data_IF_480834016946
#
_entry.id   IF_480834016946
#
_cell.length_a   1.000
_cell.length_b   1.000
_cell.length_c   1.000
_cell.angle_alpha   90.00
_cell.angle_beta   90.00
_cell.angle_gamma   90.00
#
_symmetry.space_group_name_H-M   'P 1'
#
loop_
_entity.id
_entity.type
_entity.pdbx_description
1 polymer ?
#
# COMPACT_ATOMS: atom_id res chain seq x y z
N UNK A 1 -0.85 -9.06 -0.61
CA UNK A 1 -1.81 -8.36 -1.27
C UNK A 1 -1.80 -6.91 -1.94
N UNK A 2 -0.62 -6.30 -2.48
CA UNK A 2 -0.44 -5.90 -3.84
C UNK A 2 -0.23 -4.21 -3.37
N UNK A 3 0.00 -4.03 -2.26
CA UNK A 3 0.21 -2.39 -1.94
C UNK A 3 2.04 -2.80 -1.37
N UNK A 4 2.85 -1.43 -2.21
CA UNK A 4 4.45 -1.55 -2.02
C UNK A 4 4.14 -0.02 -1.31
N UNK A 5 4.82 -0.92 0.36
CA UNK A 5 5.59 0.29 1.20
C UNK A 5 6.95 0.27 1.73
N UNK A 6 7.59 0.84 2.04
CA UNK A 6 8.81 0.54 3.08
C UNK A 6 9.10 0.86 4.47
N UNK A 7 9.57 -0.56 5.34
CA UNK A 7 9.76 -0.66 6.60
C UNK A 7 10.84 0.27 7.01
N UNK A 8 10.80 0.88 7.66
CA UNK A 8 11.08 2.49 8.28
C UNK A 8 11.23 1.99 9.90
N UNK A 9 12.62 2.63 10.55
CA UNK A 9 12.82 2.78 11.72
C UNK A 9 11.50 3.92 12.70
N UNK A 10 11.30 3.84 13.91
CA UNK A 10 10.16 4.69 14.38
C UNK A 10 11.07 5.52 15.99
N UNK A 11 10.95 6.87 15.86
CA UNK A 11 11.68 6.98 17.07
C UNK A 11 11.33 6.14 18.99
N UNK A 12 12.67 5.90 19.26
CA UNK A 12 12.26 4.96 20.45
C UNK A 12 12.82 3.48 19.78
N UNK A 13 12.88 3.21 18.71
CA UNK A 13 13.58 1.69 17.87
C UNK A 13 14.66 1.13 18.74
N UNK A 14 13.72 -0.58 18.86
CA UNK A 14 14.45 -1.44 20.05
C UNK A 14 15.27 -2.14 19.14
N UNK A 15 14.38 -2.79 17.71
CA UNK A 15 14.89 -3.47 16.57
C UNK A 15 15.94 -3.39 15.72
N UNK A 16 16.40 -4.44 15.16
CA UNK A 16 17.28 -4.39 13.70
C UNK A 16 16.92 -3.09 13.04
N UNK A 17 17.56 -2.19 12.45
CA UNK A 17 17.13 -0.94 11.42
C UNK A 17 17.24 -2.41 10.27
N UNK A 18 17.15 -3.58 9.84
CA UNK A 18 16.76 -4.75 8.91
C UNK A 18 15.43 -4.93 9.01
N UNK A 19 15.03 -5.22 10.49
CA UNK A 19 13.95 -5.54 10.78
C UNK A 19 12.57 -4.05 11.02
N UNK A 20 13.13 -3.28 11.80
CA UNK A 20 11.98 -1.81 11.91
C UNK A 20 10.74 -2.25 13.21
N UNK A 21 10.20 -1.36 13.08
CA UNK A 21 8.82 -1.36 13.77
C UNK A 21 7.46 -0.17 13.15
N UNK A 22 8.43 -0.12 12.34
CA UNK A 22 7.63 0.63 11.66
C UNK A 22 7.49 0.57 9.98
N UNK A 23 6.51 1.33 9.12
CA UNK A 23 6.48 1.33 7.69
C UNK A 23 6.14 2.71 7.24
N UNK A 24 6.97 3.54 6.29
CA UNK A 24 6.54 4.90 5.50
C UNK A 24 5.39 4.80 4.31
N UNK A 25 4.00 5.71 4.33
CA UNK A 25 3.66 5.54 3.18
C UNK A 25 3.53 6.90 2.77
N UNK A 26 3.77 7.13 1.51
CA UNK A 26 3.97 8.49 0.84
C UNK A 26 2.69 8.31 -0.08
N UNK A 27 1.89 9.37 -0.07
CA UNK A 27 0.72 10.08 -1.47
C UNK A 27 1.25 10.06 -3.04
N UNK A 28 2.63 11.04 -3.38
CA UNK A 28 2.62 11.17 -4.38
C UNK A 28 2.68 10.48 -5.67
N UNK A 29 3.14 9.19 -5.46
CA UNK A 29 2.90 7.98 -6.72
C UNK A 29 1.12 7.92 -7.51
N UNK A 30 0.40 8.17 -6.41
CA UNK A 30 -0.97 7.80 -6.25
C UNK A 30 -2.00 8.75 -6.95
N UNK A 31 -1.36 10.42 -6.45
CA UNK A 31 -2.06 11.38 -6.61
C UNK A 31 -1.51 12.16 -7.62
N UNK A 32 -0.65 11.49 -8.22
CA UNK A 32 0.15 11.88 -9.55
C UNK A 32 -0.95 10.97 -10.28
N UNK A 33 -1.41 10.11 -10.54
CA UNK A 33 -2.06 9.29 -10.96
C UNK A 33 -3.67 9.21 -11.25
N UNK A 34 -3.98 10.78 -10.35
CA UNK A 34 -5.47 10.93 -10.10
C UNK A 34 -6.27 10.85 -9.28
N UNK A 35 -5.65 9.54 -7.99
CA UNK A 35 -6.40 9.38 -7.06
C UNK A 35 -6.39 10.89 -6.14
N UNK A 36 -7.24 10.74 -5.78
CA UNK A 36 -7.99 11.70 -4.18
C UNK A 36 -8.56 11.07 -2.70
N UNK A 37 -8.84 11.84 -1.93
CA UNK A 37 -9.33 11.70 -0.63
C UNK A 37 -10.21 10.28 -0.38
N UNK A 38 -10.81 9.88 -1.24
CA UNK A 38 -11.88 8.72 -1.07
C UNK A 38 -10.69 7.24 -1.44
N UNK A 39 -10.17 7.53 -2.69
CA UNK A 39 -8.99 6.64 -2.96
C UNK A 39 -8.21 5.92 -1.76
N UNK A 40 -7.50 7.23 -1.26
CA UNK A 40 -6.69 6.81 0.18
C UNK A 40 -7.49 6.50 1.81
N UNK A 41 -8.93 6.78 1.64
CA UNK A 41 -9.45 6.00 2.56
C UNK A 41 -9.85 4.58 3.03
N UNK A 42 -10.21 4.23 1.12
CA UNK A 42 -10.07 2.92 1.26
C UNK A 42 -9.07 2.16 0.64
N UNK A 43 -7.88 2.89 0.40
CA UNK A 43 -6.43 2.12 0.73
C UNK A 43 -5.76 1.53 2.13
N UNK A 44 -6.17 2.94 2.83
CA UNK A 44 -5.77 2.72 4.62
C UNK A 44 -6.85 2.25 4.93
N UNK A 45 -7.76 1.65 4.78
CA UNK A 45 -8.81 0.95 5.42
C UNK A 45 -8.31 -0.77 4.41
N UNK A 46 -7.73 -0.91 3.47
CA UNK A 46 -7.33 -1.93 2.85
C UNK A 46 -6.26 -2.61 3.56
N UNK A 47 -5.27 -1.26 4.10
CA UNK A 47 -3.95 -1.61 4.94
C UNK A 47 -3.98 -2.02 6.24
N UNK A 48 -5.06 -1.31 7.16
CA UNK A 48 -5.29 -1.70 8.67
C UNK A 48 -6.16 -3.32 8.05
N UNK A 49 -6.97 -3.45 7.21
CA UNK A 49 -7.42 -4.91 7.06
C UNK A 49 -6.35 -6.28 7.23
N UNK A 50 -5.19 -5.64 6.67
CA UNK A 50 -3.63 -7.06 6.15
C UNK A 50 -3.16 -6.69 7.50
N UNK A 51 -3.48 -5.28 8.19
CA UNK A 51 -2.32 -5.70 9.63
C UNK A 51 -2.76 -5.99 10.61
N UNK A 52 -4.44 -6.04 10.60
CA UNK A 52 -5.10 -7.16 12.22
C UNK A 52 -4.75 -8.57 11.70
N UNK A 53 -5.13 -8.86 10.61
CA UNK A 53 -4.57 -10.58 9.90
C UNK A 53 -3.29 -10.28 9.21
N UNK A 54 -2.20 -10.20 9.56
CA UNK A 54 -1.27 -10.26 8.77
C UNK A 54 -0.77 -11.34 7.99
N UNK A 55 -1.39 -13.18 8.83
CA UNK A 55 -0.94 -14.21 8.51
C UNK A 55 -1.87 -14.84 7.63
N UNK A 56 -2.89 -14.08 6.99
CA UNK A 56 -4.41 -14.20 6.53
C UNK A 56 -4.00 -13.96 4.92
N UNK A 57 -3.30 -15.04 3.93
CA UNK A 57 -3.18 -15.19 3.02
C UNK A 57 -4.63 -15.16 1.64
N UNK A 58 -5.10 -15.71 2.20
CA UNK A 58 -6.43 -15.09 1.68
C UNK A 58 -6.99 -14.12 1.55
N UNK A 59 -7.16 -13.28 2.80
CA UNK A 59 -7.58 -12.50 2.73
C UNK A 59 -6.52 -11.05 2.17
N UNK A 60 -5.38 -11.13 2.24
CA UNK A 60 -3.83 -10.47 1.56
C UNK A 60 -4.65 -11.17 -0.19
N UNK A 61 -4.83 -12.21 -0.98
CA UNK A 61 -5.35 -12.02 -1.78
C UNK A 61 -6.05 -11.27 -2.53
N UNK A 62 -7.39 -11.18 -1.50
CA UNK A 62 -8.64 -11.07 -1.98
C UNK A 62 -8.69 -9.25 -1.76
N UNK A 63 -7.81 -8.85 -0.91
CA UNK A 63 -7.35 -6.99 -0.81
C UNK A 63 -6.25 -7.08 -2.00
N UNK A 64 -5.82 -7.41 -2.85
CA UNK A 64 -4.91 -7.86 -3.87
C UNK A 64 -6.08 -7.22 -5.29
N UNK A 65 -6.69 -8.05 -5.74
CA UNK A 65 -7.84 -8.48 -6.55
C UNK A 65 -8.59 -6.99 -6.47
N UNK A 66 -8.99 -6.31 -5.62
CA UNK A 66 -9.72 -5.20 -4.89
C UNK A 66 -8.67 -3.73 -5.73
N UNK A 67 -7.63 -4.22 -5.34
CA UNK A 67 -6.34 -3.10 -5.04
C UNK A 67 -6.12 -3.35 -6.69
N UNK A 68 -5.97 -4.24 -7.37
CA UNK A 68 -5.67 -4.40 -8.91
C UNK A 68 -7.00 -3.58 -9.56
N UNK A 69 -8.13 -3.95 -9.60
CA UNK A 69 -9.31 -3.16 -9.66
C UNK A 69 -9.65 -1.43 -9.57
N UNK A 70 -9.47 -1.22 -8.48
CA UNK A 70 -8.90 0.33 -8.31
C UNK A 70 -7.68 0.61 -9.12
N UNK A 71 -6.80 0.21 -9.08
CA UNK A 71 -5.61 0.85 -10.05
C UNK A 71 -5.75 0.84 -11.25
N UNK A 72 -6.94 0.45 -11.78
CA UNK A 72 -7.05 -0.01 -13.27
C UNK A 72 -7.71 1.34 -13.90
N UNK A 73 -8.58 1.93 -13.16
CA UNK A 73 -9.10 3.03 -13.24
C UNK A 73 -8.53 4.39 -13.19
N UNK A 74 -7.33 4.41 -12.83
CA UNK A 74 -5.95 5.35 -12.71
C UNK A 74 -4.78 4.87 -13.49
N UNK A 75 -4.90 4.15 -14.80
CA UNK A 75 -4.06 4.12 -16.19
C UNK A 75 -3.28 5.88 -16.50
N UNK A 76 -2.09 5.87 -16.23
CA UNK A 76 -1.74 6.84 -16.62
C UNK A 76 -0.49 6.78 -17.93
N UNK A 77 -0.21 5.42 -18.30
CA UNK A 77 0.92 5.41 -19.35
C UNK A 77 0.10 4.51 -20.60
N UNK A 78 0.26 4.22 -21.49
CA UNK A 78 -0.28 3.66 -22.52
C UNK A 78 0.73 2.52 -23.12
N UNK A 79 2.12 2.66 -22.98
CA UNK A 79 2.96 2.19 -23.24
C UNK A 79 4.27 2.07 -22.46
N UNK A 80 5.15 1.42 -22.58
CA UNK A 80 6.55 1.37 -21.67
C UNK A 80 7.10 2.87 -21.93
N UNK A 81 7.70 3.39 -20.95
CA UNK A 81 8.66 4.35 -21.27
C UNK A 81 10.37 4.69 -21.30
N UNK A 82 10.32 3.16 -21.62
CA UNK A 82 11.59 2.59 -22.01
C UNK A 82 11.58 1.49 -22.67
#
# INVERSE_FOLDING_TARGET
AGITVNKNTVPGETRSPFVTSGIRIGSPALTARGMKEKEFEFIANKICDVLDDIENSDLQASVNKELEELASNFVIYSQSTY
#
